data_IF_132669388785
#
_entry.id   IF_132669388785
#
_cell.length_a   1.000
_cell.length_b   1.000
_cell.length_c   1.000
_cell.angle_alpha   90.00
_cell.angle_beta   90.00
_cell.angle_gamma   90.00
#
_symmetry.space_group_name_H-M   'P 1'
#
loop_
_entity.id
_entity.type
_entity.pdbx_description
1 polymer ?
#
# COMPACT_ATOMS: atom_id res chain seq x y z
N UNK A 1 -2.71 -36.49 5.98
CA UNK A 1 -3.53 -36.28 4.71
C UNK A 1 -4.74 -36.93 4.51
N UNK A 2 -4.01 -38.36 4.89
CA UNK A 2 -4.75 -39.89 4.15
C UNK A 2 -6.05 -39.64 5.17
N UNK A 3 -6.17 -39.20 6.09
CA UNK A 3 -7.04 -38.95 6.72
C UNK A 3 -8.54 -37.96 6.82
N UNK A 4 -8.38 -36.71 6.12
CA UNK A 4 -8.84 -35.63 5.82
C UNK A 4 -9.51 -36.12 4.11
N UNK A 5 -8.85 -37.02 3.36
CA UNK A 5 -9.33 -37.54 1.86
C UNK A 5 -10.60 -38.93 2.43
N UNK A 6 -10.29 -39.03 3.53
CA UNK A 6 -11.08 -40.42 3.53
C UNK A 6 -12.81 -39.37 4.38
N UNK A 7 -12.87 -38.69 5.15
CA UNK A 7 -13.77 -37.92 5.32
C UNK A 7 -14.33 -37.06 4.28
N UNK A 8 -13.66 -36.38 3.35
CA UNK A 8 -13.91 -35.89 2.63
C UNK A 8 -15.01 -36.82 1.23
N UNK A 9 -14.10 -38.15 1.17
CA UNK A 9 -14.98 -39.56 0.37
C UNK A 9 -16.01 -39.77 0.99
N UNK A 10 -16.10 -40.00 2.21
CA UNK A 10 -17.43 -40.22 3.24
C UNK A 10 -18.36 -39.37 3.06
N UNK A 11 -18.26 -38.03 2.87
CA UNK A 11 -19.47 -37.16 2.79
C UNK A 11 -19.47 -36.94 1.30
N UNK A 12 -18.46 -37.46 0.25
CA UNK A 12 -18.87 -37.17 -1.21
C UNK A 12 -18.68 -35.58 -1.67
N UNK A 13 -18.07 -35.01 -0.93
CA UNK A 13 -17.59 -33.77 -0.86
C UNK A 13 -16.10 -33.55 -0.80
N UNK A 14 -15.56 -33.05 -2.23
CA UNK A 14 -13.96 -32.75 -2.06
C UNK A 14 -13.54 -31.53 -1.09
N UNK A 15 -13.87 -30.71 -0.53
CA UNK A 15 -13.61 -30.06 0.36
C UNK A 15 -14.05 -29.71 1.72
N UNK A 16 -15.19 -30.18 2.55
CA UNK A 16 -15.69 -29.96 3.36
C UNK A 16 -15.74 -29.32 4.74
N UNK A 17 -14.30 -29.62 4.83
CA UNK A 17 -13.44 -28.49 5.77
C UNK A 17 -13.30 -26.69 5.19
N UNK A 18 -13.23 -26.87 4.17
CA UNK A 18 -13.17 -25.39 3.51
C UNK A 18 -14.43 -25.01 3.36
N UNK A 19 -15.67 -25.90 2.98
CA UNK A 19 -16.71 -25.42 3.01
C UNK A 19 -16.59 -24.91 4.36
N UNK A 20 -17.29 -25.15 5.35
CA UNK A 20 -17.21 -25.13 6.49
C UNK A 20 -16.31 -23.66 7.23
N UNK A 21 -15.02 -24.03 6.96
CA UNK A 21 -14.36 -23.19 6.94
C UNK A 21 -15.21 -21.34 6.51
N UNK A 22 -15.47 -21.50 5.08
CA UNK A 22 -15.68 -20.06 4.51
C UNK A 22 -17.11 -19.70 5.17
N UNK A 23 -18.01 -21.06 5.47
CA UNK A 23 -19.13 -20.52 6.28
C UNK A 23 -19.02 -19.80 7.13
N UNK A 24 -17.74 -19.62 7.75
CA UNK A 24 -17.51 -19.09 9.12
C UNK A 24 -17.23 -17.55 8.85
N UNK A 25 -17.04 -17.08 7.71
CA UNK A 25 -16.84 -15.70 6.94
C UNK A 25 -18.49 -15.40 6.95
N UNK A 26 -18.67 -14.01 7.32
CA UNK A 26 -20.53 -13.42 7.28
C UNK A 26 -20.48 -12.77 5.61
N UNK A 27 -21.32 -13.93 5.29
CA UNK A 27 -21.42 -12.81 3.56
C UNK A 27 -21.96 -11.02 4.20
N UNK A 28 -20.99 -10.80 2.86
CA UNK A 28 -21.77 -9.62 2.83
C UNK A 28 -20.65 -8.03 3.47
N UNK A 29 -19.86 -8.59 4.34
CA UNK A 29 -18.77 -8.31 5.08
C UNK A 29 -17.69 -8.12 4.18
N UNK A 30 -17.05 -6.38 3.98
CA UNK A 30 -15.60 -6.15 3.45
C UNK A 30 -14.32 -7.30 3.98
N UNK A 31 -13.56 -7.65 3.87
CA UNK A 31 -12.16 -8.20 3.85
C UNK A 31 -11.44 -7.38 4.66
N UNK A 32 -11.14 -7.23 5.94
CA UNK A 32 -10.15 -6.49 6.69
C UNK A 32 -8.96 -6.44 5.94
N UNK A 33 -8.30 -4.78 5.75
CA UNK A 33 -7.36 -4.86 5.09
C UNK A 33 -7.36 -4.17 3.57
N UNK A 34 -8.70 -4.36 2.94
CA UNK A 34 -8.81 -4.15 1.46
C UNK A 34 -9.41 -2.72 1.72
N UNK A 35 -9.17 -1.69 0.86
CA UNK A 35 -9.93 -0.65 0.47
C UNK A 35 -10.70 -0.65 -0.56
N UNK A 36 -12.06 -0.08 -1.03
CA UNK A 36 -12.68 -0.56 -2.05
C UNK A 36 -12.55 -0.03 -3.76
N UNK A 37 -11.95 1.41 -3.04
CA UNK A 37 -11.06 2.25 -4.34
C UNK A 37 -9.57 2.84 -3.65
N UNK A 38 -8.75 3.18 -5.29
CA UNK A 38 -7.42 3.50 -4.86
C UNK A 38 -7.03 4.15 -6.55
N UNK A 39 -6.46 5.06 -6.19
CA UNK A 39 -6.21 5.80 -7.48
C UNK A 39 -4.43 6.34 -7.52
N UNK A 40 -3.80 6.05 -8.05
CA UNK A 40 -2.25 6.62 -7.97
C UNK A 40 -1.56 7.31 -9.34
N UNK A 41 -1.24 8.62 -9.47
CA UNK A 41 -1.05 9.16 -10.60
C UNK A 41 0.61 9.92 -10.10
N UNK A 42 1.66 9.81 -10.76
CA UNK A 42 2.81 9.92 -10.92
C UNK A 42 3.12 11.01 -12.33
N UNK A 43 3.48 11.73 -12.39
CA UNK A 43 4.05 13.36 -13.57
C UNK A 43 5.48 12.83 -13.74
N UNK A 44 6.32 13.02 -14.15
CA UNK A 44 7.92 13.52 -14.21
C UNK A 44 7.64 14.36 -15.43
N UNK A 45 8.66 15.27 -15.50
CA UNK A 45 9.05 16.48 -16.41
C UNK A 45 10.59 16.79 -16.44
N UNK A 46 11.40 16.61 -17.94
CA UNK A 46 12.70 16.43 -18.26
C UNK A 46 12.75 17.49 -19.10
N UNK A 47 14.08 18.09 -18.77
CA UNK A 47 14.31 19.14 -19.72
C UNK A 47 15.81 18.60 -20.14
N UNK A 48 15.01 18.64 -21.88
CA UNK A 48 16.28 17.97 -22.66
C UNK A 48 17.14 18.89 -23.49
N UNK A 49 16.74 20.27 -23.22
CA UNK A 49 17.25 21.50 -24.09
C UNK A 49 17.50 22.39 -23.15
N UNK A 50 18.41 23.25 -23.54
CA UNK A 50 18.84 24.76 -22.87
C UNK A 50 19.56 23.97 -21.09
N UNK A 51 19.61 25.55 -20.73
CA UNK A 51 20.19 25.55 -19.28
C UNK A 51 20.26 24.37 -18.14
N UNK A 52 18.95 24.05 -18.39
CA UNK A 52 18.59 23.03 -17.26
C UNK A 52 18.39 21.64 -17.84
N UNK A 53 19.59 21.33 -19.15
CA UNK A 53 19.42 19.95 -19.93
C UNK A 53 20.34 18.74 -18.59
N UNK A 54 18.97 18.25 -18.78
CA UNK A 54 19.62 16.66 -17.38
C UNK A 54 18.63 16.85 -16.32
N UNK A 55 18.23 18.10 -15.76
CA UNK A 55 17.53 18.22 -14.85
C UNK A 55 15.83 17.64 -15.03
N UNK A 56 15.64 17.04 -14.23
CA UNK A 56 13.98 16.53 -14.11
C UNK A 56 13.43 16.78 -13.03
N UNK A 57 12.04 17.05 -12.81
CA UNK A 57 11.29 17.13 -11.60
C UNK A 57 10.37 16.11 -11.55
N UNK A 58 9.34 15.78 -11.12
CA UNK A 58 8.15 14.87 -11.00
C UNK A 58 7.58 15.04 -9.69
N UNK A 59 6.51 14.66 -9.55
CA UNK A 59 5.62 14.50 -8.49
C UNK A 59 3.91 13.84 -8.88
N UNK A 60 3.80 13.35 -7.60
CA UNK A 60 2.58 12.93 -7.55
C UNK A 60 1.90 12.61 -6.36
N UNK A 61 0.60 11.58 -6.68
CA UNK A 61 -0.56 11.23 -5.73
C UNK A 61 -0.96 9.50 -5.66
N UNK A 62 -0.84 9.30 -4.43
CA UNK A 62 -1.38 8.34 -3.98
C UNK A 62 -2.85 8.55 -3.16
N UNK A 63 -4.07 8.19 -3.59
CA UNK A 63 -5.19 8.29 -2.81
C UNK A 63 -5.96 6.78 -2.38
N UNK A 64 -6.08 6.56 -1.52
CA UNK A 64 -7.35 5.36 -1.48
C UNK A 64 -8.52 5.98 0.12
N UNK A 65 -9.45 5.35 -0.74
CA UNK A 65 -10.93 5.45 0.54
C UNK A 65 -10.71 4.30 1.63
N UNK A 66 -11.63 5.10 2.86
CA UNK A 66 -11.32 4.13 3.96
C UNK A 66 -11.37 2.49 3.44
N UNK A 67 -10.22 1.73 4.38
CA UNK A 67 -10.19 0.44 4.70
C UNK A 67 -10.86 -0.03 5.82
N UNK A 68 -11.47 -1.20 5.60
CA UNK A 68 -12.21 -1.89 6.55
C UNK A 68 -10.77 -2.88 7.41
N UNK A 69 -10.88 -3.05 8.57
CA UNK A 69 -10.39 -3.68 9.82
C UNK A 69 -10.92 -5.00 10.11
N UNK A 70 -12.14 -4.91 9.85
CA UNK A 70 -13.05 -5.99 11.44
C UNK A 70 -13.57 -5.51 11.89
N UNK A 71 -14.39 -6.28 12.35
CA UNK A 71 -15.29 -6.29 13.56
C UNK A 71 -15.06 -6.04 15.29
N UNK A 72 -14.78 -5.12 15.99
CA UNK A 72 -14.61 -5.31 17.27
C UNK A 72 -15.78 -4.73 18.08
N UNK A 73 -16.36 -5.43 19.06
CA UNK A 73 -16.83 -4.40 20.03
C UNK A 73 -15.72 -3.62 20.56
N UNK A 74 -15.71 -2.33 20.70
CA UNK A 74 -15.19 -1.39 21.55
C UNK A 74 -15.67 -0.82 22.89
N UNK A 75 -17.39 -0.99 22.97
CA UNK A 75 -17.70 -0.21 24.14
C UNK A 75 -18.35 -1.24 25.00
N UNK A 76 -17.96 -2.93 24.70
CA UNK A 76 -18.09 -3.59 25.19
C UNK A 76 -19.65 -3.90 25.80
N UNK A 77 -20.57 -3.37 24.99
CA UNK A 77 -22.13 -3.76 25.12
C UNK A 77 -22.40 -5.36 24.60
N UNK A 78 -21.51 -6.03 23.94
CA UNK A 78 -21.51 -7.30 23.32
C UNK A 78 -22.32 -7.02 21.91
N UNK A 79 -21.77 -5.81 21.12
CA UNK A 79 -22.62 -5.73 19.65
C UNK A 79 -20.69 -5.42 19.11
N UNK A 80 -20.72 -6.18 18.35
CA UNK A 80 -19.83 -6.16 17.51
C UNK A 80 -19.62 -4.69 16.01
N UNK A 81 -18.91 -4.04 16.44
CA UNK A 81 -18.91 -2.93 15.35
C UNK A 81 -17.82 -2.95 14.25
N UNK A 82 -18.22 -2.35 13.30
CA UNK A 82 -17.33 -2.57 11.74
C UNK A 82 -16.46 -1.18 12.16
N UNK A 83 -15.10 -1.59 12.17
CA UNK A 83 -14.09 -0.61 12.37
C UNK A 83 -13.48 -0.16 10.84
N UNK A 84 -13.11 0.58 10.86
CA UNK A 84 -12.61 1.52 9.89
C UNK A 84 -11.53 2.52 9.58
N UNK A 85 -10.29 2.51 9.11
CA UNK A 85 -9.71 3.58 8.93
C UNK A 85 -9.90 4.67 7.77
N UNK A 86 -9.54 5.73 8.27
CA UNK A 86 -9.83 7.11 7.66
C UNK A 86 -9.29 6.91 6.32
N UNK A 87 -10.14 7.19 5.16
CA UNK A 87 -9.32 7.54 3.76
C UNK A 87 -8.08 8.58 3.93
N UNK A 88 -7.47 8.22 2.78
CA UNK A 88 -5.96 9.29 2.94
C UNK A 88 -5.29 9.41 1.45
N UNK A 89 -4.48 10.35 1.04
CA UNK A 89 -4.04 10.85 0.20
C UNK A 89 -2.28 11.25 0.61
N UNK A 90 -1.53 10.55 0.14
CA UNK A 90 0.03 10.98 0.25
C UNK A 90 0.46 11.41 -1.23
N UNK A 91 1.52 12.05 -0.94
CA UNK A 91 2.14 12.87 -1.95
C UNK A 91 4.03 12.88 -2.09
N UNK A 92 4.48 13.19 -3.15
CA UNK A 92 5.48 12.10 -3.49
C UNK A 92 6.14 13.18 -4.17
N UNK A 93 7.78 13.75 -3.85
CA UNK A 93 8.41 14.56 -4.80
C UNK A 93 9.71 14.02 -5.26
N UNK A 94 10.10 14.25 -7.00
CA UNK A 94 11.44 13.52 -7.10
C UNK A 94 12.07 15.02 -7.77
N UNK A 95 13.47 14.97 -7.62
CA UNK A 95 13.99 15.92 -8.55
C UNK A 95 15.14 14.97 -8.69
N UNK A 96 15.94 15.29 -9.34
CA UNK A 96 17.18 15.16 -10.49
C UNK A 96 17.83 15.39 -11.39
N UNK A 97 19.19 15.17 -11.77
CA UNK A 97 20.04 15.87 -12.44
C UNK A 97 20.81 14.73 -13.17
N UNK A 98 20.67 14.68 -14.29
CA UNK A 98 21.68 13.33 -15.27
C UNK A 98 22.89 14.68 -16.01
N UNK A 99 24.10 14.14 -15.39
CA UNK A 99 25.22 14.82 -15.85
C UNK A 99 26.65 14.04 -16.38
N UNK A 100 27.66 14.48 -16.76
CA UNK A 100 28.69 13.87 -16.63
C UNK A 100 29.79 14.44 -15.55
N UNK A 101 30.23 13.23 -14.52
CA UNK A 101 31.25 13.31 -13.87
C UNK A 101 32.46 13.05 -13.79
N UNK A 102 33.62 13.58 -14.14
CA UNK A 102 34.72 13.08 -14.55
C UNK A 102 34.97 12.20 -15.85
N UNK A 103 33.99 12.44 -17.11
CA UNK A 103 33.94 12.05 -18.33
C UNK A 103 33.19 10.27 -17.94
N UNK A 104 32.24 10.88 -17.04
CA UNK A 104 31.63 9.39 -16.61
C UNK A 104 29.88 9.92 -16.35
N UNK A 105 28.96 9.18 -16.84
CA UNK A 105 27.40 9.25 -17.03
C UNK A 105 27.17 9.26 -15.57
N UNK A 106 26.84 9.90 -14.71
CA UNK A 106 26.19 10.12 -13.48
C UNK A 106 24.70 10.80 -13.33
N UNK A 107 24.03 9.71 -12.50
CA UNK A 107 22.93 10.36 -11.99
C UNK A 107 22.56 10.64 -10.68
N UNK A 108 21.63 12.01 -10.38
CA UNK A 108 21.60 12.01 -8.92
C UNK A 108 20.30 12.63 -8.45
N UNK A 109 19.41 12.01 -7.60
CA UNK A 109 17.96 11.83 -7.88
C UNK A 109 18.09 12.43 -5.95
N UNK A 110 16.81 13.03 -5.93
CA UNK A 110 16.33 12.43 -4.32
C UNK A 110 15.00 13.04 -5.23
N UNK A 111 14.52 11.81 -3.86
CA UNK A 111 13.26 11.47 -3.16
C UNK A 111 12.67 11.99 -2.25
N UNK A 112 11.46 12.36 -2.23
CA UNK A 112 10.79 13.26 -0.71
C UNK A 112 9.59 12.01 -0.82
N UNK A 113 9.00 11.07 0.00
CA UNK A 113 7.59 10.56 0.21
C UNK A 113 7.04 11.09 1.55
N UNK A 114 5.69 11.20 1.37
CA UNK A 114 4.91 11.64 2.38
C UNK A 114 4.98 13.53 2.38
N UNK A 115 5.25 13.50 1.45
CA UNK A 115 5.74 15.25 1.69
C UNK A 115 4.77 16.14 2.63
N UNK A 116 3.66 15.68 3.01
CA UNK A 116 2.85 16.78 3.40
C UNK A 116 3.05 16.29 4.96
N UNK A 117 3.89 15.11 4.98
CA UNK A 117 4.03 14.43 6.30
C UNK A 117 2.72 14.07 7.13
N UNK A 118 1.84 13.69 6.45
CA UNK A 118 0.65 12.88 6.43
C UNK A 118 0.91 11.85 7.60
N UNK A 119 0.16 11.91 8.95
CA UNK A 119 -0.42 10.75 9.69
C UNK A 119 -1.38 10.04 9.07
N UNK A 120 -1.21 8.75 8.80
CA UNK A 120 -2.32 7.62 8.61
C UNK A 120 -2.31 6.43 8.84
N UNK A 121 -3.26 5.88 9.30
CA UNK A 121 -3.42 4.12 9.29
C UNK A 121 -3.01 3.43 8.58
N UNK A 122 -2.29 2.41 8.38
CA UNK A 122 -2.56 1.17 7.64
C UNK A 122 -2.50 0.43 8.56
N UNK A 123 -3.87 -0.21 8.41
CA UNK A 123 -4.45 -1.06 8.79
C UNK A 123 -4.52 -2.55 8.34
N UNK A 124 -4.44 -3.95 8.27
CA UNK A 124 -4.95 -4.56 7.54
C UNK A 124 -5.65 -5.89 8.52
N UNK A 125 -6.07 -5.41 10.17
CA UNK A 125 -6.71 -5.86 10.77
C UNK A 125 -6.94 -5.31 11.78
N UNK A 126 -8.06 -5.91 13.14
CA UNK A 126 -8.51 -5.09 14.04
C UNK A 126 -7.80 -5.39 15.22
N UNK A 127 -6.85 -6.47 14.96
CA UNK A 127 -5.77 -6.64 15.73
C UNK A 127 -4.18 -6.19 15.15
N UNK A 128 -4.46 -5.99 13.68
CA UNK A 128 -3.04 -5.65 13.33
C UNK A 128 -2.90 -4.57 12.75
N UNK A 129 -2.63 -3.37 13.21
CA UNK A 129 -2.52 -1.71 12.50
C UNK A 129 -1.04 -1.25 13.27
N UNK A 130 -0.27 -0.53 11.81
CA UNK A 130 0.41 0.10 12.06
C UNK A 130 0.16 1.72 11.54
N UNK A 131 1.06 2.41 12.41
CA UNK A 131 1.11 4.08 11.44
C UNK A 131 2.03 3.70 10.37
N UNK A 132 1.69 4.41 9.08
CA UNK A 132 1.87 4.52 8.06
C UNK A 132 3.08 5.19 8.35
N UNK A 133 4.43 5.36 7.23
CA UNK A 133 5.51 5.71 7.36
C UNK A 133 5.29 7.21 7.16
N UNK A 134 5.94 7.95 8.37
CA UNK A 134 6.60 9.19 8.27
C UNK A 134 6.71 9.62 6.76
N UNK A 135 7.29 11.55 6.66
CA UNK A 135 8.14 11.60 6.12
C UNK A 135 9.22 11.58 5.53
N UNK A 136 10.15 10.76 4.78
CA UNK A 136 11.37 10.23 4.49
C UNK A 136 11.76 10.86 2.93
N UNK A 137 13.60 10.84 3.13
CA UNK A 137 13.95 11.41 2.15
C UNK A 137 15.11 10.29 1.64
N UNK A 138 14.79 10.11 0.35
CA UNK A 138 16.10 9.57 -0.30
C UNK A 138 17.00 9.85 -1.56
N UNK A 139 18.51 10.06 -1.24
CA UNK A 139 19.17 10.47 -1.82
C UNK A 139 20.00 8.97 -2.63
N UNK A 140 20.22 9.67 -3.99
CA UNK A 140 20.89 8.29 -4.84
C UNK A 140 21.56 9.07 -5.88
N UNK A 141 22.75 8.22 -5.61
CA UNK A 141 23.94 8.60 -7.10
C UNK A 141 24.17 7.29 -7.32
N UNK A 142 23.99 7.15 -8.84
CA UNK A 142 24.45 6.30 -9.61
C UNK A 142 25.39 6.98 -10.92
N UNK A 143 26.51 5.99 -10.98
CA UNK A 143 27.84 6.18 -11.81
C UNK A 143 27.80 5.32 -12.65
N UNK A 144 28.12 5.49 -14.33
CA UNK A 144 28.45 4.48 -14.81
C UNK A 144 29.67 3.97 -15.28
N UNK A 145 30.63 3.19 -15.15
CA UNK A 145 31.89 2.78 -15.32
C UNK A 145 32.17 2.33 -16.57
#
# INVERSE_FOLDING_TARGET
>A
MKGFQAQASAMNRPTPLLDEFIRTFPEGVPNPGYTKARANLFTRYEFSRGPLKGVYVGGGGNWRTKTFRGNSDVNQDGVAEALWSPPYILFSLLAGYRTQIAHRPTSLAVNIDNLLDKDYYRSNTNTTGSWGDPRSFKLTIITDF
#
